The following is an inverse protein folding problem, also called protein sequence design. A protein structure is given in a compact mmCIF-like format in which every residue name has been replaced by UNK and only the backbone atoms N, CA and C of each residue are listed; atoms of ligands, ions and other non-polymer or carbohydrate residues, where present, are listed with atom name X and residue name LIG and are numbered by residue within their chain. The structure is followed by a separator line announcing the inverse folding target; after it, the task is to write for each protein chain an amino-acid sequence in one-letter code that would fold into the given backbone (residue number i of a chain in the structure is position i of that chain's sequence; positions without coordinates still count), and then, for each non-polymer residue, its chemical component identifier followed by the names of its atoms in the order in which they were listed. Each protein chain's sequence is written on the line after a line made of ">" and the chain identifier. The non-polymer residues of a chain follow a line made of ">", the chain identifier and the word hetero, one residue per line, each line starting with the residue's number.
data_IF_321049942928
#
_entry.id   IF_321049942928
#
_cell.length_a   1.000
_cell.length_b   1.000
_cell.length_c   1.000
_cell.angle_alpha   90.00
_cell.angle_beta   90.00
_cell.angle_gamma   90.00
#
_symmetry.space_group_name_H-M   'P 1'
#
loop_
_entity.id
_entity.type
_entity.pdbx_description
1 polymer ?
#
# COMPACT_ATOMS: atom_id res chain seq x y z
N UNK A 1 9.78 29.95 2.65
CA UNK A 1 9.31 28.46 2.22
C UNK A 1 7.68 28.06 2.23
N UNK A 2 7.14 28.04 1.41
CA UNK A 2 5.52 27.81 1.31
C UNK A 2 5.32 26.35 1.76
N UNK A 3 4.31 26.31 2.58
CA UNK A 3 3.71 24.98 3.41
C UNK A 3 3.75 24.03 1.85
N UNK A 4 3.93 22.60 2.84
CA UNK A 4 3.33 21.62 1.33
C UNK A 4 1.95 21.77 1.13
N UNK A 5 1.36 21.30 -0.13
CA UNK A 5 0.02 21.07 -0.19
C UNK A 5 -0.84 20.56 0.80
N UNK A 6 -1.47 20.92 0.90
CA UNK A 6 -2.53 19.87 2.07
C UNK A 6 -2.86 18.63 1.29
N UNK A 7 -2.68 17.57 2.44
CA UNK A 7 -2.93 16.03 2.11
C UNK A 7 -4.91 15.69 2.03
N UNK A 8 -5.28 16.12 0.47
CA UNK A 8 -6.27 15.62 0.65
C UNK A 8 -7.48 15.00 0.88
N UNK A 9 -7.09 13.79 1.70
CA UNK A 9 -7.47 12.55 2.28
C UNK A 9 -6.92 12.67 4.05
N UNK A 10 -6.41 13.64 4.16
CA UNK A 10 -6.16 13.86 5.84
C UNK A 10 -7.41 13.46 6.42
N UNK A 11 -8.60 14.03 6.57
CA UNK A 11 -9.89 13.70 6.96
C UNK A 11 -10.25 11.83 7.06
N UNK A 12 -9.73 11.13 6.10
CA UNK A 12 -9.94 9.89 6.30
C UNK A 12 -9.11 9.28 7.13
N UNK A 13 -7.88 9.54 6.98
CA UNK A 13 -6.17 9.36 8.47
C UNK A 13 -6.81 9.59 9.08
N UNK A 14 -7.67 10.54 9.71
CA UNK A 14 -8.01 10.74 11.20
C UNK A 14 -9.16 9.78 10.96
N UNK A 15 -9.73 9.77 10.61
CA UNK A 15 -11.08 9.11 10.85
C UNK A 15 -10.54 7.27 10.94
N UNK A 16 -9.35 7.16 10.46
CA UNK A 16 -9.10 5.45 10.50
C UNK A 16 -8.29 5.44 11.98
N UNK A 17 -7.67 6.55 12.38
CA UNK A 17 -7.12 6.51 13.84
C UNK A 17 -7.88 6.86 14.71
N UNK A 18 -9.30 7.52 14.56
CA UNK A 18 -10.02 7.32 15.52
C UNK A 18 -11.11 6.27 15.33
N UNK A 19 -11.51 6.06 14.40
CA UNK A 19 -12.09 3.89 14.37
C UNK A 19 -11.14 3.17 15.29
N UNK A 20 -9.20 2.98 15.00
CA UNK A 20 -9.20 2.11 15.38
C UNK A 20 -8.78 2.64 16.78
N UNK A 21 -8.94 3.58 17.78
CA UNK A 21 -8.99 3.96 19.33
C UNK A 21 -10.31 3.46 19.58
N UNK A 22 -11.16 3.91 18.82
CA UNK A 22 -12.88 3.13 19.57
C UNK A 22 -12.84 2.12 20.00
N UNK A 23 -12.34 1.27 18.67
CA UNK A 23 -12.55 -0.20 18.47
C UNK A 23 -11.34 -0.82 18.23
N UNK A 24 -10.46 -0.60 19.04
CA UNK A 24 -8.99 -1.34 18.94
C UNK A 24 -8.68 -2.62 18.44
N UNK A 25 -8.82 -2.12 16.83
CA UNK A 25 -8.36 -2.54 15.75
C UNK A 25 -7.22 -2.17 15.27
N UNK A 26 -6.37 -3.09 14.15
CA UNK A 26 -4.87 -3.09 13.83
C UNK A 26 -5.14 -2.16 12.38
N UNK A 27 -6.17 -1.11 12.24
CA UNK A 27 -6.16 -0.18 11.42
C UNK A 27 -5.46 0.92 11.65
N UNK A 28 -4.04 0.79 11.54
CA UNK A 28 -2.65 2.24 11.31
C UNK A 28 -2.76 2.52 10.15
N UNK A 29 -3.07 3.54 9.69
CA UNK A 29 -3.16 4.72 8.25
C UNK A 29 -2.06 4.89 8.47
N UNK A 30 -1.25 4.58 7.48
CA UNK A 30 0.63 4.61 6.87
C UNK A 30 0.55 6.31 6.99
N UNK A 31 1.57 7.17 7.41
CA UNK A 31 1.40 8.73 7.91
C UNK A 31 1.55 9.59 7.04
N UNK A 32 2.24 8.90 5.17
CA UNK A 32 2.43 9.94 4.45
C UNK A 32 1.91 8.82 2.90
N UNK A 33 0.33 9.24 2.52
CA UNK A 33 -0.21 9.43 1.34
C UNK A 33 0.59 10.41 0.54
N UNK A 34 0.82 11.47 0.55
CA UNK A 34 1.50 12.32 -0.59
C UNK A 34 2.07 11.69 -0.99
N UNK A 35 3.36 10.80 -0.12
CA UNK A 35 4.28 10.17 -0.83
C UNK A 35 3.98 9.16 -1.87
N UNK A 36 3.06 8.50 -1.16
CA UNK A 36 2.78 7.11 -2.67
C UNK A 36 2.22 8.19 -3.50
N UNK A 37 1.27 9.15 -3.83
CA UNK A 37 0.56 9.86 -4.86
C UNK A 37 2.23 9.73 -5.66
N UNK A 38 2.98 10.71 -5.21
CA UNK A 38 4.50 11.39 -5.62
C UNK A 38 5.05 9.84 -6.54
N UNK A 39 5.21 8.81 -5.83
CA UNK A 39 5.60 7.51 -6.16
C UNK A 39 4.79 6.66 -7.42
N UNK A 40 3.56 6.97 -7.33
CA UNK A 40 2.74 6.56 -8.24
C UNK A 40 2.85 7.23 -9.49
N UNK A 41 2.73 8.37 -9.25
CA UNK A 41 3.00 9.06 -10.61
C UNK A 41 4.24 8.75 -11.14
N UNK A 42 6.09 9.23 -10.22
CA UNK A 42 6.66 8.68 -10.64
C UNK A 42 6.90 7.67 -11.56
N UNK A 43 6.37 6.29 -11.29
CA UNK A 43 6.23 5.47 -11.87
C UNK A 43 5.82 5.01 -13.28
N UNK A 44 4.32 6.27 -13.31
CA UNK A 44 3.70 6.08 -14.25
C UNK A 44 2.85 5.43 -14.36
N UNK A 45 2.34 5.00 -12.88
CA UNK A 45 1.73 3.78 -12.73
C UNK A 45 0.26 3.20 -13.54
N UNK A 46 0.14 2.16 -13.94
CA UNK A 46 -1.66 1.96 -14.37
C UNK A 46 -1.96 0.99 -13.46
N UNK A 47 -1.58 0.33 -13.17
CA UNK A 47 -2.14 -0.69 -12.57
C UNK A 47 -1.03 -1.03 -11.19
N UNK A 48 -1.96 -0.82 -9.73
CA UNK A 48 -1.11 -0.41 -8.74
C UNK A 48 -2.20 -2.04 -7.63
N UNK A 49 -1.22 -2.40 -6.91
CA UNK A 49 -1.43 -3.37 -5.70
C UNK A 49 -1.34 -2.72 -4.28
N UNK A 50 -2.46 -3.09 -3.31
CA UNK A 50 -1.87 -2.53 -1.64
C UNK A 50 -2.66 -3.58 -1.03
N UNK A 51 -1.68 -3.98 -0.16
CA UNK A 51 -1.93 -4.90 1.21
C UNK A 51 -2.30 -4.30 2.04
N UNK A 52 -3.47 -4.26 3.23
CA UNK A 52 -3.73 -3.09 3.80
C UNK A 52 -4.67 -2.51 3.23
N UNK A 53 -5.84 -2.03 3.66
CA UNK A 53 -6.67 -1.04 2.80
C UNK A 53 -7.20 -0.35 4.16
N UNK A 54 -7.26 -0.68 5.22
CA UNK A 54 -8.38 -0.09 6.17
C UNK A 54 -9.41 0.62 6.03
N UNK A 55 -9.56 2.00 5.89
CA UNK A 55 -10.54 2.63 5.58
C UNK A 55 -10.19 3.73 4.30
N UNK A 56 -9.33 3.13 3.83
CA UNK A 56 -9.29 3.29 2.30
C UNK A 56 -8.51 4.63 1.84
N UNK A 57 -7.41 5.48 2.97
CA UNK A 57 -6.46 6.29 2.71
C UNK A 57 -5.75 6.41 1.87
N UNK A 58 -5.01 5.08 1.82
CA UNK A 58 -3.95 4.45 0.80
C UNK A 58 -4.36 4.71 -0.50
N UNK A 59 -5.44 3.81 -0.93
CA UNK A 59 -5.90 3.69 -1.89
C UNK A 59 -6.20 4.81 -2.47
N UNK A 60 -6.94 5.62 -1.69
CA UNK A 60 -7.44 7.08 -2.62
C UNK A 60 -6.26 8.03 -2.77
N UNK A 61 -4.88 7.83 -1.50
CA UNK A 61 -3.92 8.66 -2.51
C UNK A 61 -3.08 8.26 -3.50
N UNK A 62 -3.06 7.07 -3.80
CA UNK A 62 -2.75 6.33 -5.04
C UNK A 62 -3.59 6.29 -6.10
N UNK A 63 -4.88 6.66 -5.91
CA UNK A 63 -5.68 7.43 -7.01
C UNK A 63 -5.12 8.81 -7.55
N UNK A 64 -5.05 9.60 -6.38
CA UNK A 64 -4.88 10.90 -6.64
C UNK A 64 -4.01 11.39 -7.64
N UNK A 65 -2.86 10.55 -6.84
CA UNK A 65 -1.27 10.65 -7.88
C UNK A 65 -1.18 10.51 -9.23
N UNK A 66 -2.26 9.39 -9.75
CA UNK A 66 -2.31 8.64 -11.06
C UNK A 66 -3.69 9.14 -11.29
N UNK A 67 -3.68 9.77 -12.66
CA UNK A 67 -5.54 9.94 -12.98
C UNK A 67 -6.31 8.11 -13.70
N UNK A 68 -5.17 7.62 -14.49
CA UNK A 68 -6.05 6.57 -15.12
C UNK A 68 -5.52 5.03 -14.44
N UNK A 69 -4.82 5.06 -13.66
CA UNK A 69 -4.67 4.38 -12.93
C UNK A 69 -6.03 3.05 -12.41
N UNK A 70 -5.58 1.76 -12.22
CA UNK A 70 -6.85 1.38 -11.32
C UNK A 70 -6.33 0.49 -10.20
N UNK A 71 -6.29 0.71 -9.38
CA UNK A 71 -6.30 0.04 -7.77
C UNK A 71 -6.69 -1.06 -7.49
N UNK A 72 -6.14 -2.20 -7.54
CA UNK A 72 -6.85 -3.60 -6.83
C UNK A 72 -6.10 -3.38 -4.60
N UNK A 73 -7.28 -3.32 -3.79
CA UNK A 73 -6.69 -3.27 -2.52
C UNK A 73 -7.20 -4.39 -2.09
N UNK A 74 -6.68 -5.07 -0.79
CA UNK A 74 -7.09 -6.24 0.07
C UNK A 74 -7.21 -5.86 1.13
N UNK A 75 -8.24 -6.27 1.95
CA UNK A 75 -9.18 -6.21 3.66
C UNK A 75 -9.43 -7.47 3.70
N UNK A 76 -9.45 -8.08 5.21
CA UNK A 76 -9.69 -8.67 5.63
C UNK A 76 -10.86 -8.41 6.59
N UNK A 77 -10.88 -7.41 7.26
CA UNK A 77 -12.20 -6.94 8.00
C UNK A 77 -12.82 -6.75 7.35
N UNK A 78 -14.18 -7.45 7.68
CA UNK A 78 -15.17 -6.90 6.35
C UNK A 78 -16.01 -5.30 6.91
N UNK A 79 -15.44 -4.92 8.28
CA UNK A 79 -15.94 -3.38 8.88
C UNK A 79 -15.09 -2.57 7.89
N UNK A 80 -14.55 -2.81 7.79
CA UNK A 80 -13.01 -2.08 7.23
C UNK A 80 -13.04 -2.28 6.12
N UNK A 81 -13.53 -2.93 5.40
CA UNK A 81 -14.19 -3.43 3.48
C UNK A 81 -15.44 -2.19 3.48
N UNK A 82 -16.31 -2.50 4.06
CA UNK A 82 -17.47 -1.48 4.20
C UNK A 82 -17.29 -0.22 3.90
N UNK A 83 -16.71 -0.09 4.90
CA UNK A 83 -16.03 1.61 5.37
C UNK A 83 -15.18 2.07 4.38
N UNK A 84 -14.29 1.42 3.84
CA UNK A 84 -13.26 1.53 2.72
C UNK A 84 -14.12 2.11 1.36
N UNK A 85 -15.13 0.80 0.89
CA UNK A 85 -15.82 1.18 0.16
C UNK A 85 -16.93 2.49 -0.13
N UNK A 86 -17.28 2.79 1.37
CA UNK A 86 -18.29 4.01 1.29
C UNK A 86 -16.93 5.12 1.14
N UNK A 87 -16.02 5.07 1.64
CA UNK A 87 -14.93 6.70 1.06
C UNK A 87 -14.91 6.56 0.40
N UNK A 88 -14.19 5.38 -0.63
CA UNK A 88 -14.04 5.30 -2.21
C UNK A 88 -15.34 6.06 -3.04
N UNK A 89 -16.23 5.61 -2.95
CA UNK A 89 -17.34 5.86 -3.12
C UNK A 89 -17.92 7.53 -3.15
N UNK A 90 -17.93 8.12 -2.08
CA UNK A 90 -17.91 9.57 -1.70
C UNK A 90 -16.70 10.63 -2.38
N UNK A 91 -15.28 9.61 -2.56
CA UNK A 91 -14.82 10.34 -3.42
C UNK A 91 -14.68 10.38 -5.26
N UNK A 92 -15.72 9.58 -5.56
CA UNK A 92 -16.28 9.02 -6.47
C UNK A 92 -15.17 8.47 -7.62
N UNK A 93 -14.30 7.30 -6.54
CA UNK A 93 -13.41 6.95 -7.11
C UNK A 93 -13.58 4.96 -7.33
N UNK A 94 -14.86 4.64 -6.98
CA UNK A 94 -15.34 3.55 -7.19
C UNK A 94 -14.77 2.89 -8.06
N UNK A 95 -15.14 3.18 -9.32
CA UNK A 95 -14.84 2.76 -10.94
C UNK A 95 -13.67 2.53 -11.20
N UNK A 96 -12.52 2.83 -10.21
CA UNK A 96 -11.23 2.51 -10.38
C UNK A 96 -10.64 2.24 -9.39
N UNK A 97 -11.28 1.53 -7.96
CA UNK A 97 -10.62 1.40 -7.08
C UNK A 97 -11.58 0.03 -6.04
N UNK A 98 -10.73 -1.20 -6.88
CA UNK A 98 -11.70 -2.19 -6.04
C UNK A 98 -11.29 -2.79 -4.89
N UNK A 99 -12.03 -2.72 -4.04
CA UNK A 99 -11.78 -3.50 -2.37
C UNK A 99 -12.11 -4.73 -2.68
N UNK A 100 -10.78 -5.83 -2.43
CA UNK A 100 -11.06 -7.54 -2.40
C UNK A 100 -11.04 -7.57 -1.31
N UNK A 101 -12.06 -8.50 -0.24
CA UNK A 101 -12.54 -8.60 0.63
C UNK A 101 -11.99 -10.20 0.99
N UNK A 102 -11.17 -10.75 1.94
CA UNK A 102 -10.17 -12.03 1.95
C UNK A 102 -8.43 -11.47 2.61
N UNK A 103 -8.39 -12.79 3.50
CA UNK A 103 -6.75 -12.64 3.64
C UNK A 103 -6.21 -12.26 2.12
N UNK A 104 -4.96 -11.82 2.26
CA UNK A 104 -3.70 -12.05 1.37
C UNK A 104 -3.28 -13.33 0.86
N UNK A 105 -3.44 -14.07 1.66
CA UNK A 105 -3.04 -15.63 0.49
C UNK A 105 -3.93 -16.20 -0.20
N UNK A 106 -5.08 -15.88 0.20
CA UNK A 106 -6.64 -16.62 -0.74
C UNK A 106 -7.00 -16.00 -2.06
N UNK A 107 -6.48 -14.12 -1.80
CA UNK A 107 -6.91 -13.13 -2.85
C UNK A 107 -5.74 -13.32 -3.49
N UNK A 108 -4.56 -12.96 -3.35
CA UNK A 108 -3.49 -12.77 -4.18
C UNK A 108 -2.83 -13.69 -5.15
N UNK A 109 -3.30 -15.10 -5.23
CA UNK A 109 -3.86 -15.99 -6.15
C UNK A 109 -4.69 -16.06 -7.34
N UNK A 110 -5.44 -14.91 -7.45
CA UNK A 110 -6.74 -14.70 -8.46
C UNK A 110 -6.19 -13.68 -9.11
N UNK A 111 -5.53 -12.78 -8.91
CA UNK A 111 -4.96 -11.53 -9.51
C UNK A 111 -4.17 -11.84 -10.61
N UNK A 112 -3.98 -11.32 -11.62
CA UNK A 112 -3.34 -11.36 -12.75
C UNK A 112 -1.96 -10.51 -12.76
N UNK A 113 -0.23 -11.13 -12.82
CA UNK A 113 0.56 -10.56 -12.88
C UNK A 113 0.14 -9.11 -14.04
N UNK A 114 1.46 -8.21 -13.55
CA UNK A 114 1.49 -6.59 -13.94
C UNK A 114 1.26 -5.77 -13.64
N UNK A 115 1.28 -5.77 -12.10
CA UNK A 115 1.54 -4.60 -11.31
C UNK A 115 2.48 -3.70 -11.65
N UNK A 116 2.88 -2.54 -11.97
CA UNK A 116 3.44 -1.53 -11.91
C UNK A 116 3.75 -0.88 -10.59
N UNK A 117 3.48 -0.89 -9.63
CA UNK A 117 3.52 -0.88 -7.76
C UNK A 117 2.51 -1.81 -6.84
N UNK A 118 3.71 -2.13 -6.44
CA UNK A 118 2.66 -2.76 -4.91
C UNK A 118 3.09 -2.22 -3.47
N UNK A 119 1.88 -1.51 -2.81
CA UNK A 119 2.41 -1.33 -1.46
C UNK A 119 2.21 -2.50 -0.71
N UNK A 120 2.72 -2.60 0.26
CA UNK A 120 2.64 -3.60 1.79
C UNK A 120 2.71 -2.49 2.80
N UNK A 121 0.97 -2.48 3.22
CA UNK A 121 1.57 -1.95 5.04
C UNK A 121 -0.13 -3.10 5.84
N UNK A 122 0.14 -4.24 5.13
CA UNK A 122 -0.51 -5.48 6.13
C UNK A 122 -0.48 -5.75 7.36
N UNK A 123 0.29 -4.92 8.35
CA UNK A 123 1.01 -5.55 9.56
C UNK A 123 2.62 -5.85 9.36
N UNK A 124 3.14 -6.78 10.07
CA UNK A 124 4.80 -7.41 9.75
C UNK A 124 4.70 -7.72 8.39
N UNK A 125 5.84 -7.25 7.71
CA UNK A 125 6.51 -8.24 6.60
C UNK A 125 6.60 -9.86 6.64
N UNK A 126 6.32 -10.65 5.61
CA UNK A 126 6.56 -12.02 6.00
C UNK A 126 6.97 -12.78 4.63
N UNK A 127 7.93 -13.16 3.97
CA UNK A 127 8.76 -13.74 3.15
C UNK A 127 7.68 -13.83 1.77
N UNK A 128 7.07 -14.92 2.69
CA UNK A 128 6.18 -15.70 1.43
C UNK A 128 4.91 -14.24 0.62
N UNK A 129 4.50 -13.15 1.29
CA UNK A 129 3.88 -12.33 0.84
C UNK A 129 4.92 -11.65 -0.23
N UNK A 130 5.95 -11.16 0.10
CA UNK A 130 6.58 -10.74 -0.53
C UNK A 130 7.19 -11.55 -1.81
N UNK A 131 7.68 -12.45 -1.56
CA UNK A 131 7.37 -13.43 -3.06
C UNK A 131 6.13 -12.98 -3.81
N UNK A 132 5.29 -13.29 -3.09
CA UNK A 132 3.64 -13.38 -3.91
C UNK A 132 3.83 -11.86 -4.87
N UNK A 133 4.05 -10.72 -3.98
CA UNK A 133 4.32 -9.51 -4.76
C UNK A 133 5.43 -9.22 -5.89
N UNK A 134 6.33 -10.00 -5.71
CA UNK A 134 7.86 -9.87 -6.37
C UNK A 134 6.93 -10.73 -8.11
N UNK A 135 6.19 -11.88 -7.71
CA UNK A 135 5.20 -12.50 -8.80
C UNK A 135 4.31 -11.31 -9.86
N UNK A 136 3.85 -10.81 -9.17
CA UNK A 136 2.54 -10.24 -9.57
C UNK A 136 2.84 -9.01 -10.19
N UNK A 137 4.30 -8.46 -9.53
CA UNK A 137 4.72 -7.20 -9.98
C UNK A 137 5.52 -7.25 -11.48
N UNK A 138 5.43 -6.43 -12.49
CA UNK A 138 6.34 -6.40 -13.78
C UNK A 138 7.81 -6.33 -13.57
N UNK A 139 8.40 -6.27 -14.19
CA UNK A 139 9.89 -5.99 -14.67
C UNK A 139 10.33 -4.96 -14.44
N UNK A 140 10.82 -4.22 -13.64
CA UNK A 140 11.22 -2.77 -13.24
C UNK A 140 10.28 -2.41 -12.65
N UNK A 141 9.19 -2.78 -11.89
CA UNK A 141 7.93 -2.39 -11.29
C UNK A 141 8.06 -2.01 -9.78
N UNK A 142 7.28 -1.18 -9.15
CA UNK A 142 7.81 -1.15 -7.78
C UNK A 142 7.35 -1.24 -6.49
N UNK A 143 7.97 -1.98 -5.43
CA UNK A 143 7.49 -2.59 -4.37
C UNK A 143 7.95 -1.12 -3.08
N UNK A 144 6.74 -0.82 -2.12
CA UNK A 144 6.81 -0.11 -1.19
C UNK A 144 6.51 -1.03 -0.40
N UNK A 145 6.95 -1.28 0.75
CA UNK A 145 7.07 -1.76 1.73
C UNK A 145 7.32 -0.88 3.42
N UNK A 146 6.47 -1.00 3.98
CA UNK A 146 6.00 -0.53 5.41
C UNK A 146 6.69 -1.22 6.36
N UNK A 147 6.90 -1.12 7.45
CA UNK A 147 6.99 -1.74 8.94
C UNK A 147 8.39 -2.99 8.79
N UNK A 148 9.14 -2.18 8.49
CA UNK A 148 10.22 -2.75 8.22
C UNK A 148 11.36 -2.87 9.45
N UNK A 149 11.05 -2.31 9.87
CA UNK A 149 11.76 -2.15 11.73
C UNK A 149 10.96 -2.81 12.99
N UNK A 150 9.75 -3.66 12.58
CA UNK A 150 8.98 -4.34 13.51
C UNK A 150 9.87 -6.06 13.87
N UNK A 151 10.75 -6.11 13.68
CA UNK A 151 11.56 -7.20 13.63
C UNK A 151 11.57 -8.70 13.36
N UNK A 152 11.91 -9.72 13.06
CA UNK A 152 11.26 -10.72 12.92
C UNK A 152 11.55 -11.70 12.06
N UNK A 153 10.21 -11.33 11.14
CA UNK A 153 10.07 -11.65 9.50
C UNK A 153 10.61 -10.54 8.87
N UNK A 154 10.24 -9.09 9.60
CA UNK A 154 10.45 -8.27 8.57
C UNK A 154 11.88 -7.81 8.43
N UNK A 155 12.92 -8.68 9.38
CA UNK A 155 14.55 -8.51 9.09
C UNK A 155 14.67 -9.53 7.76
N UNK A 156 14.25 -10.74 7.88
CA UNK A 156 14.45 -11.39 6.35
C UNK A 156 13.82 -11.04 5.10
N UNK A 157 12.69 -10.11 5.27
CA UNK A 157 12.28 -9.23 4.30
C UNK A 157 12.83 -8.00 3.93
N UNK A 158 13.47 -7.86 4.97
CA UNK A 158 14.70 -6.18 4.64
C UNK A 158 15.95 -6.91 4.23
N UNK A 159 16.37 -8.16 4.57
CA UNK A 159 17.21 -8.72 3.85
C UNK A 159 17.17 -9.06 2.40
N UNK A 160 16.41 -9.54 2.39
CA UNK A 160 16.10 -10.16 1.17
C UNK A 160 15.68 -8.82 -0.26
N UNK A 161 15.12 -7.71 0.06
CA UNK A 161 15.41 -6.28 -0.26
C UNK A 161 16.81 -5.67 -0.54
N UNK A 162 17.59 -5.74 -0.02
CA UNK A 162 18.76 -5.24 0.18
C UNK A 162 19.87 -6.13 -0.61
N UNK A 163 19.84 -7.19 -0.28
CA UNK A 163 20.57 -8.60 -1.22
C UNK A 163 21.35 -7.96 -2.44
N UNK A 164 20.78 -7.34 -2.92
CA UNK A 164 21.21 -6.61 -4.36
C UNK A 164 20.75 -7.59 -5.50
N UNK A 165 20.35 -9.37 -5.47
CA UNK A 165 19.32 -9.92 -6.19
C UNK A 165 18.73 -9.72 -7.06
N UNK A 166 17.64 -9.25 -6.36
CA UNK A 166 16.41 -9.36 -7.09
C UNK A 166 15.74 -8.10 -7.26
N UNK A 167 16.36 -6.69 -6.23
CA UNK A 167 15.82 -5.85 -6.02
C UNK A 167 16.81 -5.01 -6.30
N UNK A 168 16.85 -3.46 -6.76
CA UNK A 168 17.55 -2.14 -6.17
C UNK A 168 16.19 -1.26 -5.23
N UNK A 169 16.96 -1.67 -4.38
CA UNK A 169 15.85 -0.61 -2.95
C UNK A 169 16.78 0.46 -2.15
N UNK A 170 16.36 1.06 -1.84
CA UNK A 170 16.24 2.43 -0.54
C UNK A 170 15.32 2.62 0.44
N UNK A 171 15.75 3.13 1.42
CA UNK A 171 14.90 3.03 2.69
C UNK A 171 14.45 4.44 2.68
N UNK A 172 13.53 5.08 2.65
CA UNK A 172 12.67 6.86 2.25
C UNK A 172 12.59 7.93 3.62
N UNK A 173 13.21 7.08 4.57
CA UNK A 173 12.61 7.54 6.35
C UNK A 173 13.83 7.04 6.95
N UNK A 174 14.31 7.91 8.05
CA UNK A 174 15.30 8.06 8.94
C UNK A 174 15.39 6.61 9.97
N UNK A 175 13.97 6.19 10.15
CA UNK A 175 13.82 4.99 10.98
C UNK A 175 13.75 3.46 10.44
N UNK A 176 14.15 3.84 9.16
CA UNK A 176 13.88 2.79 8.31
C UNK A 176 12.64 1.62 8.37
N UNK A 177 12.04 2.06 8.26
CA UNK A 177 10.44 1.79 8.48
C UNK A 177 9.68 1.25 7.21
N UNK A 178 10.38 2.34 6.13
CA UNK A 178 9.63 2.31 4.95
C UNK A 178 10.83 2.08 3.86
N UNK A 179 10.92 0.81 2.84
CA UNK A 179 11.69 0.50 1.68
C UNK A 179 11.16 0.98 0.02
N UNK A 180 12.03 1.81 -0.99
CA UNK A 180 11.26 1.69 -2.21
C UNK A 180 12.08 0.82 -2.94
N UNK A 181 11.49 -0.09 -3.71
CA UNK A 181 12.66 -1.52 -4.11
C UNK A 181 11.82 -1.28 -5.35
N UNK A 182 12.95 -1.23 -6.73
CA UNK A 182 12.22 -1.71 -7.68
C UNK A 182 13.08 -3.42 -8.35
N UNK A 183 11.98 -3.81 -9.22
CA UNK A 183 11.82 -4.94 -8.91
C UNK A 183 12.63 -5.46 -10.89
N UNK A 184 14.28 -6.28 -10.43
CA UNK A 184 15.42 -6.47 -11.56
C UNK A 184 14.52 -7.49 -12.40
#
# INVERSE_FOLDING_TARGET
>A
MSAPAPDPFAKIRNATNAHRERHGCSAFPYANGPLLAALAGAANARRILELGTALGYTALSFAFGVRDATIDTIERDPDHVALARENIAAAGLDHRITVHEGEFSSVLPTLDPGYDVAFFDGGTPVPALHKALRGLLRTGGTLITANLNQGGTADSVRKALFDGKAWRSALVDEHGETAISVKL
#
